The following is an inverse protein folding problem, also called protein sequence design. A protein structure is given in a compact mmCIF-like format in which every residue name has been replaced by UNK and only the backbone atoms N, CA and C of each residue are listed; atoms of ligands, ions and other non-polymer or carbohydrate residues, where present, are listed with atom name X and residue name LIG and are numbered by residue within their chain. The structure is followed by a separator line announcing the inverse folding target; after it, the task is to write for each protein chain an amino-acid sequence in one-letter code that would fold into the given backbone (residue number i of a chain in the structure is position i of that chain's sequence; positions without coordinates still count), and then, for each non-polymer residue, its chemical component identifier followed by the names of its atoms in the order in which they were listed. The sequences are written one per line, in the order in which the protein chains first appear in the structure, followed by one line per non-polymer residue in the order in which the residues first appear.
data_IF_174091465124
#
_entry.id   IF_174091465124
#
_cell.length_a   1.000
_cell.length_b   1.000
_cell.length_c   1.000
_cell.angle_alpha   90.00
_cell.angle_beta   90.00
_cell.angle_gamma   90.00
#
_symmetry.space_group_name_H-M   'P 1'
#
loop_
_entity.id
_entity.type
_entity.pdbx_description
1 polymer ?
#
# COMPACT_ATOMS: atom_id res chain seq x y z
N UNK A 1 -22.10 2.42 -13.55
CA UNK A 1 -21.04 2.90 -12.48
C UNK A 1 -20.20 3.84 -12.52
N UNK A 2 -20.21 4.44 -12.16
CA UNK A 2 -18.45 4.96 -11.91
C UNK A 2 -17.88 4.25 -10.53
N UNK A 3 -17.05 3.70 -10.57
CA UNK A 3 -16.19 3.60 -9.30
C UNK A 3 -15.53 4.35 -9.02
N UNK A 4 -15.83 4.64 -7.71
CA UNK A 4 -15.23 5.52 -7.06
C UNK A 4 -13.66 4.74 -5.94
N UNK A 5 -12.86 5.53 -5.40
CA UNK A 5 -12.30 5.50 -4.67
C UNK A 5 -11.85 6.42 -3.44
N UNK A 6 -12.17 6.43 -2.64
CA UNK A 6 -12.13 6.77 -1.07
C UNK A 6 -10.48 7.17 -0.56
N UNK A 7 -10.57 7.89 0.60
CA UNK A 7 -9.37 7.71 1.07
C UNK A 7 -9.77 8.89 2.46
N UNK A 8 -10.45 7.90 3.61
CA UNK A 8 -10.63 8.44 4.71
C UNK A 8 -12.19 9.70 4.81
N UNK A 9 -12.94 8.85 3.61
CA UNK A 9 -14.20 9.58 3.02
C UNK A 9 -14.14 10.52 2.02
N UNK A 10 -13.10 10.84 1.79
CA UNK A 10 -12.83 11.81 0.52
C UNK A 10 -12.39 11.45 -0.54
N UNK A 11 -13.09 11.65 -1.82
CA UNK A 11 -12.67 11.06 -3.03
C UNK A 11 -11.06 11.04 -3.62
N UNK A 12 -10.75 10.05 -4.22
CA UNK A 12 -9.28 9.83 -4.18
C UNK A 12 -9.38 9.77 -6.12
N UNK A 13 -9.14 10.88 -7.04
CA UNK A 13 -8.13 10.56 -8.35
C UNK A 13 -7.07 9.45 -8.30
N UNK A 14 -7.69 8.50 -8.83
CA UNK A 14 -6.28 7.40 -9.80
C UNK A 14 -6.47 7.27 -10.54
N UNK A 15 -5.28 7.25 -11.50
CA UNK A 15 -4.79 6.73 -12.63
C UNK A 15 -4.88 5.62 -13.14
N UNK A 16 -5.53 4.43 -12.39
CA UNK A 16 -5.32 3.14 -12.90
C UNK A 16 -6.89 2.41 -13.14
N UNK A 17 -7.07 1.97 -14.00
CA UNK A 17 -8.20 1.10 -14.72
C UNK A 17 -8.97 0.05 -13.47
N UNK A 18 -9.63 0.46 -12.50
CA UNK A 18 -10.33 -0.30 -11.45
C UNK A 18 -11.51 -0.95 -12.88
N UNK A 19 -11.61 -2.29 -12.84
CA UNK A 19 -12.65 -3.10 -13.80
C UNK A 19 -13.94 -2.27 -13.51
N UNK A 20 -14.42 -1.88 -14.75
CA UNK A 20 -15.31 -0.98 -14.95
C UNK A 20 -16.98 -2.40 -13.85
N UNK A 21 -17.51 -1.61 -12.69
CA UNK A 21 -18.48 -2.60 -12.46
C UNK A 21 -17.53 -2.95 -10.84
N UNK A 22 -16.36 -2.89 -10.70
CA UNK A 22 -15.84 -2.96 -9.02
C UNK A 22 -16.94 -1.92 -8.38
N UNK A 23 -16.99 -2.57 -7.44
CA UNK A 23 -17.94 -1.84 -6.17
C UNK A 23 -16.91 -0.60 -5.80
N UNK A 24 -17.45 -0.07 -4.97
CA UNK A 24 -16.43 1.50 -4.67
C UNK A 24 -15.36 0.48 -3.70
N UNK A 25 -14.16 1.18 -3.68
CA UNK A 25 -13.22 0.57 -2.26
C UNK A 25 -12.72 1.79 -1.86
N UNK A 26 -13.16 1.55 -0.22
CA UNK A 26 -12.79 2.92 0.57
C UNK A 26 -11.45 2.77 1.09
N UNK A 27 -10.83 3.27 1.50
CA UNK A 27 -9.20 3.43 1.96
C UNK A 27 -9.53 4.07 3.39
N UNK A 28 -9.61 3.22 4.43
CA UNK A 28 -9.21 3.84 5.25
C UNK A 28 -7.86 4.05 5.97
N UNK A 29 -7.27 4.70 6.43
CA UNK A 29 -5.67 4.83 7.62
C UNK A 29 -6.41 4.95 9.18
N UNK A 30 -5.34 4.43 9.10
CA UNK A 30 -5.33 4.11 11.01
C UNK A 30 -3.75 4.33 11.46
N UNK A 31 -3.72 4.84 12.50
CA UNK A 31 -2.08 5.16 13.31
C UNK A 31 -2.66 4.66 14.40
N UNK A 32 -1.45 3.75 14.93
CA UNK A 32 -1.83 2.88 16.16
C UNK A 32 -0.02 3.28 16.62
N UNK A 33 0.34 3.90 17.81
CA UNK A 33 1.62 3.65 18.20
C UNK A 33 2.34 3.75 17.17
N UNK A 34 3.48 3.22 16.81
CA UNK A 34 4.37 2.33 16.09
C UNK A 34 4.07 2.51 14.54
N UNK A 35 3.22 1.86 14.55
CA UNK A 35 2.46 1.47 13.32
C UNK A 35 1.41 2.26 12.41
N UNK A 36 1.44 2.19 11.02
CA UNK A 36 0.53 2.33 10.09
C UNK A 36 -0.43 1.59 10.12
N UNK A 37 -1.75 1.64 9.20
CA UNK A 37 -2.30 0.55 8.52
C UNK A 37 -3.24 1.45 7.53
N UNK A 38 -3.51 0.98 6.26
CA UNK A 38 -4.09 1.07 5.64
C UNK A 38 -4.97 0.02 4.93
N UNK A 39 -6.36 0.51 5.47
CA UNK A 39 -7.72 -0.81 5.16
C UNK A 39 -7.99 -0.65 4.00
N UNK A 40 -8.31 -1.24 3.04
CA UNK A 40 -9.18 -1.42 1.96
C UNK A 40 -10.59 -2.11 2.21
N UNK A 41 -11.45 -1.71 2.39
CA UNK A 41 -13.07 -1.91 2.62
C UNK A 41 -13.82 -1.83 0.61
N UNK A 42 -14.78 -2.80 0.94
CA UNK A 42 -15.23 -3.01 -0.06
C UNK A 42 -16.76 -3.78 0.03
N UNK A 43 -17.57 -3.09 0.15
CA UNK A 43 -18.98 -3.19 0.60
C UNK A 43 -19.50 -3.96 2.11
N UNK A 44 -18.79 -2.68 2.85
CA UNK A 44 -18.45 -2.93 4.22
C UNK A 44 -17.37 -4.10 4.84
N UNK A 45 -16.69 -4.53 3.66
CA UNK A 45 -16.09 -5.81 4.01
C UNK A 45 -14.19 -5.34 4.28
N UNK A 46 -13.32 -5.85 4.81
CA UNK A 46 -12.19 -5.70 4.57
C UNK A 46 -11.24 -6.94 3.41
N UNK A 47 -11.34 -5.90 2.61
CA UNK A 47 -10.59 -6.91 1.37
C UNK A 47 -9.05 -6.23 1.04
N UNK A 48 -8.45 -5.41 1.42
CA UNK A 48 -6.83 -5.87 1.66
C UNK A 48 -6.63 -4.64 2.67
N UNK A 49 -5.41 -5.05 3.40
CA UNK A 49 -4.63 -4.59 4.46
C UNK A 49 -2.93 -4.19 4.08
N UNK A 50 -2.48 -2.90 4.16
CA UNK A 50 -1.15 -3.01 3.93
C UNK A 50 -0.73 -2.27 4.95
N UNK A 51 0.73 -2.84 6.05
CA UNK A 51 0.89 -2.14 7.05
C UNK A 51 2.20 -1.79 7.30
N UNK A 52 2.55 -0.92 7.71
CA UNK A 52 4.30 -0.12 8.44
C UNK A 52 4.35 -0.43 9.33
N UNK A 53 5.43 -1.19 10.01
CA UNK A 53 5.98 -1.13 11.26
C UNK A 53 7.07 -0.72 11.57
N UNK A 54 7.20 0.30 12.08
CA UNK A 54 8.30 1.21 12.31
C UNK A 54 9.40 0.47 13.49
N UNK A 55 10.56 0.90 12.99
CA UNK A 55 11.82 -0.01 14.37
C UNK A 55 11.82 0.68 15.10
N UNK A 56 11.61 -0.48 16.36
CA UNK A 56 12.01 -0.34 17.92
C UNK A 56 12.86 0.59 18.12
N UNK A 57 14.00 0.91 17.49
CA UNK A 57 14.99 0.94 18.22
C UNK A 57 15.65 2.83 17.22
N UNK A 58 16.07 3.42 18.07
CA UNK A 58 16.26 4.69 17.95
C UNK A 58 17.06 5.08 16.79
N UNK A 59 17.71 3.82 16.33
CA UNK A 59 18.79 3.84 15.02
C UNK A 59 18.22 3.40 13.80
N UNK A 60 16.41 2.80 14.14
CA UNK A 60 15.99 2.59 12.87
C UNK A 60 14.44 2.68 13.39
N UNK A 61 14.00 4.15 13.95
CA UNK A 61 12.71 4.58 13.58
C UNK A 61 11.82 5.22 12.51
N UNK A 62 13.14 5.34 11.41
CA UNK A 62 13.32 6.00 10.79
C UNK A 62 12.71 4.85 9.36
N UNK A 63 13.17 3.93 9.55
CA UNK A 63 12.80 2.37 8.64
C UNK A 63 11.47 1.71 9.21
N UNK A 64 10.32 1.83 8.13
CA UNK A 64 9.39 0.75 8.02
C UNK A 64 9.34 -0.26 7.76
N UNK A 65 9.31 -1.44 8.36
CA UNK A 65 8.90 -2.82 7.16
C UNK A 65 7.41 -2.81 6.87
N UNK A 66 7.40 -2.85 5.62
CA UNK A 66 5.90 -2.85 4.86
C UNK A 66 5.77 -4.23 4.80
N UNK A 67 4.19 -4.58 5.30
CA UNK A 67 3.13 -5.73 4.79
C UNK A 67 1.98 -5.07 4.29
N UNK A 68 2.32 -6.15 2.92
CA UNK A 68 0.62 -5.98 1.87
C UNK A 68 -0.31 -7.36 2.00
N UNK A 69 -1.06 -7.47 2.56
CA UNK A 69 -2.28 -8.31 2.32
C UNK A 69 -3.54 -8.06 1.21
N UNK A 70 -3.67 -8.46 0.47
CA UNK A 70 -4.76 -8.75 -0.46
C UNK A 70 -5.92 -10.13 -0.45
N UNK A 71 -7.24 -10.22 -0.31
CA UNK A 71 -7.87 -11.12 -0.13
C UNK A 71 -8.33 -12.06 -1.18
N UNK A 72 -7.82 -13.22 -1.25
CA UNK A 72 -7.93 -14.07 -2.44
C UNK A 72 -8.75 -13.69 -3.67
N UNK A 73 -10.05 -13.60 -3.45
CA UNK A 73 -11.14 -13.46 -4.21
C UNK A 73 -11.00 -11.65 -4.64
N UNK A 74 -10.66 -11.23 -4.50
CA UNK A 74 -10.18 -9.66 -4.82
C UNK A 74 -8.32 -9.70 -4.87
N UNK A 75 -8.10 -10.40 -5.82
CA UNK A 75 -6.39 -10.51 -6.14
C UNK A 75 -7.01 -10.07 -7.74
N UNK A 76 -5.73 -9.06 -8.60
CA UNK A 76 -6.00 -8.97 -9.54
C UNK A 76 -6.63 -7.99 -10.25
N UNK A 77 -7.41 -7.51 -9.09
CA UNK A 77 -8.74 -6.36 -9.40
C UNK A 77 -7.88 -5.08 -9.13
N UNK A 78 -7.19 -4.72 -8.78
CA UNK A 78 -5.78 -3.44 -8.28
C UNK A 78 -5.97 -3.04 -7.08
N UNK A 79 -6.87 -3.83 -5.58
CA UNK A 79 -6.49 -3.12 -4.69
C UNK A 79 -5.22 -2.78 -4.11
N UNK A 80 -4.06 -3.64 -4.34
CA UNK A 80 -2.80 -3.76 -3.69
C UNK A 80 -2.11 -2.09 -4.53
N UNK A 81 -2.28 -2.27 -5.81
CA UNK A 81 -1.85 -0.76 -6.09
C UNK A 81 -2.51 0.28 -5.75
N UNK A 82 -3.67 0.67 -5.48
CA UNK A 82 -4.74 1.39 -4.73
C UNK A 82 -4.09 1.77 -3.49
N UNK A 83 -3.77 0.79 -2.42
CA UNK A 83 -3.45 0.87 -0.93
C UNK A 83 -1.68 1.61 -0.94
N UNK A 84 -0.96 0.96 -2.62
CA UNK A 84 0.38 1.62 -2.51
C UNK A 84 0.27 3.03 -2.93
N UNK A 85 -0.72 3.63 -3.82
CA UNK A 85 -0.91 5.13 -4.20
C UNK A 85 -1.09 5.89 -2.87
N UNK A 86 -2.24 5.45 -2.16
CA UNK A 86 -2.21 6.08 -0.97
C UNK A 86 -1.37 5.89 0.27
N UNK A 87 -0.66 4.97 0.12
CA UNK A 87 0.73 4.85 1.08
C UNK A 87 2.08 6.16 0.70
N UNK A 88 2.13 5.97 -1.10
CA UNK A 88 2.77 7.28 -1.44
C UNK A 88 2.31 8.55 -1.48
N UNK A 89 1.01 8.71 -1.54
CA UNK A 89 0.51 10.29 -1.00
C UNK A 89 0.63 10.48 0.54
N UNK A 90 0.76 9.16 1.19
CA UNK A 90 1.19 9.72 3.09
C UNK A 90 2.62 9.78 3.08
N UNK A 91 3.02 9.38 2.43
CA UNK A 91 4.54 9.64 2.81
C UNK A 91 5.14 10.49 2.15
N UNK A 92 4.40 11.34 1.68
CA UNK A 92 5.12 13.02 0.89
C UNK A 92 4.78 13.53 2.35
N UNK A 93 3.18 13.28 3.31
CA UNK A 93 3.38 13.87 4.08
C UNK A 93 3.91 13.94 5.69
N UNK A 94 4.86 12.63 5.63
CA UNK A 94 5.17 12.32 7.24
C UNK A 94 6.78 12.35 7.45
N UNK A 95 7.18 12.92 8.39
CA UNK A 95 8.99 13.31 8.07
C UNK A 95 8.78 12.12 9.06
N UNK A 96 8.31 11.59 9.65
CA UNK A 96 8.84 10.27 10.45
C UNK A 96 9.12 8.77 10.19
N UNK A 97 8.70 8.41 8.93
CA UNK A 97 9.32 7.94 7.73
C UNK A 97 10.12 7.83 7.08
N UNK A 98 11.23 7.50 6.48
CA UNK A 98 11.92 8.17 5.98
C UNK A 98 12.28 6.95 4.45
N UNK A 99 12.10 5.76 4.80
CA UNK A 99 12.45 4.51 4.19
C UNK A 99 11.69 3.14 4.70
N UNK A 100 11.38 2.30 3.74
CA UNK A 100 10.55 1.40 3.51
C UNK A 100 11.50 0.03 3.73
N UNK A 101 10.78 -1.30 3.94
CA UNK A 101 11.03 -2.17 3.41
C UNK A 101 10.67 -3.25 3.28
N UNK A 102 10.27 -3.42 2.21
CA UNK A 102 9.13 -4.81 1.60
C UNK A 102 9.74 -6.18 1.78
N UNK A 103 9.41 -6.89 2.31
CA UNK A 103 9.75 -8.52 2.03
C UNK A 103 8.66 -9.35 1.42
N UNK A 104 9.44 -10.06 0.42
CA UNK A 104 8.21 -10.15 -0.77
C UNK A 104 9.27 -11.77 -1.14
N UNK A 105 7.72 -12.82 -0.87
CA UNK A 105 8.51 -14.19 -1.12
C UNK A 105 8.44 -14.55 -2.85
N UNK A 106 9.93 -15.14 -3.26
CA UNK A 106 9.71 -14.46 -4.83
C UNK A 106 8.69 -15.65 -5.50
N UNK A 107 8.05 -16.29 -4.68
CA UNK A 107 7.48 -17.55 -5.41
C UNK A 107 6.04 -17.08 -5.97
N UNK A 108 5.69 -15.94 -5.51
CA UNK A 108 4.15 -15.41 -6.28
C UNK A 108 4.21 -13.98 -7.43
N UNK A 109 4.51 -14.72 -8.39
CA UNK A 109 4.23 -13.45 -9.55
C UNK A 109 3.64 -12.62 -9.43
N UNK A 110 2.42 -12.05 -8.57
CA UNK A 110 1.91 -11.34 -8.20
C UNK A 110 2.40 -10.34 -7.33
N UNK A 111 3.39 -10.47 -6.41
CA UNK A 111 4.33 -9.83 -5.71
C UNK A 111 5.38 -9.15 -6.38
N UNK A 112 5.57 -9.79 -7.74
CA UNK A 112 6.77 -9.50 -8.14
C UNK A 112 5.87 -8.29 -9.48
N UNK A 113 4.95 -8.28 -9.65
CA UNK A 113 4.17 -7.26 -10.75
C UNK A 113 4.21 -6.42 -9.76
N UNK A 114 3.38 -6.59 -8.66
CA UNK A 114 3.78 -4.93 -7.63
C UNK A 114 4.77 -4.79 -7.42
N UNK A 115 5.57 -5.27 -7.26
CA UNK A 115 7.48 -4.83 -7.06
C UNK A 115 7.93 -3.96 -8.06
N UNK A 116 7.54 -4.63 -9.28
CA UNK A 116 7.60 -3.50 -10.07
C UNK A 116 7.04 -2.12 -10.79
N UNK A 117 5.74 -2.79 -10.26
CA UNK A 117 4.89 -1.29 -10.12
C UNK A 117 5.03 0.06 -9.01
N UNK A 118 5.72 -0.42 -7.59
CA UNK A 118 6.07 0.40 -6.75
C UNK A 118 7.38 0.97 -7.41
N UNK A 119 8.22 0.04 -8.13
CA UNK A 119 9.75 1.06 -8.30
C UNK A 119 9.35 1.81 -9.25
N UNK A 120 8.16 1.98 -10.37
CA UNK A 120 8.16 2.55 -10.85
C UNK A 120 7.45 3.72 -10.31
N UNK A 121 6.49 3.93 -9.49
CA UNK A 121 6.40 5.30 -8.23
C UNK A 121 7.38 5.65 -7.79
N UNK A 122 8.66 4.65 -7.24
CA UNK A 122 9.65 5.63 -6.50
C UNK A 122 10.19 6.10 -7.73
N UNK A 123 10.60 6.25 -8.98
CA UNK A 123 11.24 6.78 -9.53
C UNK A 123 10.74 8.34 -10.03
N UNK A 124 8.80 8.06 -9.89
CA UNK A 124 8.75 9.45 -10.16
C UNK A 124 8.02 10.46 -8.91
N UNK A 125 8.23 10.01 -7.48
CA UNK A 125 8.07 10.44 -6.53
C UNK A 125 9.15 10.70 -5.33
N UNK A 126 10.15 10.44 -6.09
CA UNK A 126 11.42 10.53 -5.25
C UNK A 126 11.26 9.96 -3.85
N UNK A 127 10.36 9.92 -3.29
CA UNK A 127 10.20 9.71 -1.58
C UNK A 127 10.70 8.98 -0.91
N UNK A 128 11.03 7.36 -1.24
CA UNK A 128 10.87 6.15 -0.64
C UNK A 128 11.78 5.51 -0.83
N UNK A 129 13.27 5.00 -0.28
CA UNK A 129 14.06 4.29 -0.55
C UNK A 129 13.33 2.96 -0.27
N UNK A 130 13.08 2.21 -1.80
CA UNK A 130 12.71 0.22 -1.37
C UNK A 130 13.71 -0.46 -1.76
N UNK A 131 13.52 -0.85 -0.04
CA UNK A 131 14.67 -2.17 -0.38
C UNK A 131 13.91 -3.76 -0.16
N UNK A 132 14.82 -4.28 -1.24
CA UNK A 132 14.28 -5.67 -1.39
C UNK A 132 15.03 -6.73 -0.66
N UNK A 133 14.54 -7.72 0.18
CA UNK A 133 15.43 -8.52 0.71
C UNK A 133 14.34 -9.92 0.68
N UNK A 134 15.50 -10.99 -1.01
CA UNK A 134 14.98 -11.90 -1.15
C UNK A 134 14.98 -12.99 0.47
N UNK A 135 14.41 -14.08 0.54
CA UNK A 135 14.77 -15.20 1.11
C UNK A 135 14.51 -16.43 0.40
N UNK A 136 15.49 -17.34 0.82
CA UNK A 136 15.17 -18.85 0.38
C UNK A 136 14.28 -19.56 1.30
#
# INVERSE_FOLDING_TARGET
METYLLLNGEALNVHWDIPPGTDNIEVINKVADTNFFLIAEMKGKMVGLLTIKRGQKLKTTYIGDLDINVHCDHLRIGIEKVLFQCLARWFNKMDAVRKVHLKVKVNSLMKLELLIDMCMIQQETGAVDFQLFQFE
#
